data_IF_930310284433
#
_entry.id   IF_930310284433
#
_cell.length_a   1.000
_cell.length_b   1.000
_cell.length_c   1.000
_cell.angle_alpha   90.00
_cell.angle_beta   90.00
_cell.angle_gamma   90.00
#
_symmetry.space_group_name_H-M   'P 1'
#
loop_
_entity.id
_entity.type
_entity.pdbx_description
1 polymer ?
#
# COMPACT_ATOMS: atom_id res chain seq x y z
N UNK A 1 -23.61 0.22 -8.26
CA UNK A 1 -22.47 -0.38 -7.80
C UNK A 1 -22.30 -0.60 -6.26
N UNK A 2 -22.33 -1.83 -5.72
CA UNK A 2 -21.79 -2.04 -5.02
C UNK A 2 -20.82 -2.96 -4.31
N UNK A 3 -19.97 -2.87 -3.24
CA UNK A 3 -19.02 -2.92 -2.91
C UNK A 3 -18.91 -3.61 -1.56
N UNK A 4 -17.98 -4.59 -1.24
CA UNK A 4 -17.65 -4.63 0.10
C UNK A 4 -16.69 -3.60 0.69
N UNK A 5 -15.51 -3.30 -0.12
CA UNK A 5 -14.77 -1.90 0.49
C UNK A 5 -14.15 -1.55 -0.90
N UNK A 6 -14.44 0.00 -0.86
CA UNK A 6 -14.20 1.15 -1.46
C UNK A 6 -12.70 1.42 -1.40
N UNK A 7 -11.54 1.50 -1.83
CA UNK A 7 -10.48 2.04 -1.92
C UNK A 7 -10.79 3.15 -2.65
N UNK A 8 -10.42 4.45 -1.95
CA UNK A 8 -9.75 6.22 -2.55
C UNK A 8 -8.15 5.78 -2.79
N UNK A 9 -7.46 5.77 -3.44
CA UNK A 9 -6.55 5.74 -4.41
C UNK A 9 -5.59 4.65 -4.74
N UNK A 10 -4.66 4.75 -5.48
CA UNK A 10 -4.20 3.78 -6.43
C UNK A 10 -2.78 3.83 -5.94
N UNK A 11 -1.84 4.27 -5.10
CA UNK A 11 -0.95 4.72 -4.41
C UNK A 11 -0.53 3.84 -3.90
N UNK A 12 0.56 3.12 -3.13
CA UNK A 12 1.18 2.06 -3.00
C UNK A 12 0.55 1.53 -1.67
N UNK A 13 -0.28 1.57 -0.72
CA UNK A 13 -0.90 2.09 0.67
C UNK A 13 -1.99 1.03 -0.17
N UNK A 14 -3.08 1.85 -0.89
CA UNK A 14 -3.99 1.52 -1.75
C UNK A 14 -4.32 0.41 -2.40
N UNK A 15 -2.91 0.24 -3.18
CA UNK A 15 -2.89 -1.02 -4.27
C UNK A 15 -2.55 -2.55 -3.08
N UNK A 16 -1.71 -2.21 -1.77
CA UNK A 16 -1.51 -3.49 -1.07
C UNK A 16 -2.23 -3.67 -0.51
N UNK A 17 -3.16 -2.62 0.43
CA UNK A 17 -4.41 -3.13 0.83
C UNK A 17 -5.71 -3.85 -0.13
N UNK A 18 -5.96 -3.33 -1.22
CA UNK A 18 -6.65 -4.00 -2.25
C UNK A 18 -5.89 -5.61 -2.94
N UNK A 19 -4.91 -5.70 -2.71
CA UNK A 19 -4.09 -6.72 -2.79
C UNK A 19 -4.64 -7.76 -1.73
N UNK A 20 -4.04 -7.52 -0.45
CA UNK A 20 -4.34 -8.30 0.62
C UNK A 20 -5.80 -8.87 0.96
N UNK A 21 -6.60 -7.71 0.23
CA UNK A 21 -8.05 -8.07 0.97
C UNK A 21 -8.63 -8.57 0.18
N UNK A 22 -8.05 -9.03 -1.31
CA UNK A 22 -8.08 -10.08 -2.47
C UNK A 22 -7.68 -11.48 -1.88
N UNK A 23 -6.82 -11.26 -1.32
CA UNK A 23 -6.78 -13.06 -0.62
C UNK A 23 -8.24 -13.63 -0.17
N UNK A 24 -9.18 -13.05 -0.11
CA UNK A 24 -10.35 -13.66 0.07
C UNK A 24 -11.41 -13.25 -1.23
N UNK A 25 -11.27 -14.49 -2.41
CA UNK A 25 -11.87 -14.51 -3.51
C UNK A 25 -13.47 -13.99 -3.26
N UNK A 26 -14.06 -13.63 -2.20
CA UNK A 26 -15.60 -13.67 -1.91
C UNK A 26 -15.45 -12.01 -2.19
N UNK A 27 -15.05 -11.15 -1.77
CA UNK A 27 -14.72 -9.94 -1.47
C UNK A 27 -14.99 -9.16 -2.87
N UNK A 28 -15.40 -8.65 -2.57
CA UNK A 28 -15.61 -7.26 -4.08
C UNK A 28 -15.10 -5.75 -3.40
N UNK A 29 -13.84 -5.88 -4.00
CA UNK A 29 -13.09 -4.68 -3.69
C UNK A 29 -13.20 -3.56 -4.80
N UNK A 30 -13.39 -1.98 -4.77
CA UNK A 30 -13.57 -1.19 -6.01
C UNK A 30 -11.91 -0.31 -5.50
N UNK A 31 -11.73 -0.01 -6.97
CA UNK A 31 -10.37 0.82 -6.16
C UNK A 31 -10.48 2.29 -7.41
N UNK A 32 -10.62 3.18 -6.78
CA UNK A 32 -11.31 4.67 -7.43
C UNK A 32 -9.82 5.23 -7.13
N UNK A 33 -9.80 5.98 -8.60
CA UNK A 33 -8.59 7.26 -8.30
C UNK A 33 -9.22 8.24 -9.27
N UNK A 34 -8.60 9.24 -8.91
CA UNK A 34 -8.68 10.88 -9.53
C UNK A 34 -7.74 10.56 -10.94
N UNK A 35 -6.65 9.94 -10.69
CA UNK A 35 -5.49 9.87 -11.86
C UNK A 35 -5.85 9.40 -12.73
N UNK A 36 -5.63 9.94 -14.41
CA UNK A 36 -5.56 9.12 -15.74
C UNK A 36 -5.34 7.67 -15.48
N UNK A 37 -4.28 7.49 -14.99
CA UNK A 37 -3.92 6.20 -15.14
C UNK A 37 -3.97 5.62 -13.59
N UNK A 38 -3.88 4.52 -13.06
CA UNK A 38 -3.69 3.77 -11.64
C UNK A 38 -2.31 4.32 -11.25
N UNK A 39 -1.40 4.04 -11.94
CA UNK A 39 0.11 3.95 -11.80
C UNK A 39 0.50 5.44 -11.05
N UNK A 40 -0.39 6.83 -11.62
CA UNK A 40 0.25 8.17 -11.56
C UNK A 40 -0.49 8.23 -9.87
N UNK A 41 0.84 8.21 -9.10
CA UNK A 41 0.29 8.71 -7.69
C UNK A 41 1.62 9.15 -7.36
N UNK A 42 1.98 9.70 -5.91
CA UNK A 42 3.23 10.19 -5.16
C UNK A 42 3.95 8.95 -4.97
N UNK A 43 4.22 7.97 -4.55
CA UNK A 43 4.32 6.70 -4.47
C UNK A 43 5.36 6.18 -6.07
N UNK A 44 4.68 6.68 -7.31
CA UNK A 44 5.63 6.58 -8.61
C UNK A 44 6.71 7.39 -8.48
N UNK A 45 6.79 8.42 -7.66
CA UNK A 45 7.93 9.35 -8.15
C UNK A 45 9.18 8.96 -6.50
N UNK A 46 8.61 8.32 -5.57
CA UNK A 46 9.48 7.52 -4.41
C UNK A 46 10.80 7.58 -4.62
N UNK A 47 12.47 7.88 -4.43
CA UNK A 47 13.46 8.22 -4.97
C UNK A 47 14.33 7.46 -3.82
N UNK A 48 14.15 7.35 -2.63
CA UNK A 48 14.82 7.68 -1.11
C UNK A 48 15.02 5.73 -0.89
N UNK A 49 13.80 5.11 -0.52
CA UNK A 49 13.91 3.66 -0.65
C UNK A 49 12.85 3.03 0.40
N UNK A 50 13.21 1.93 0.31
CA UNK A 50 12.13 1.50 1.96
C UNK A 50 12.87 0.91 2.98
N UNK A 51 13.12 1.56 3.72
CA UNK A 51 13.52 1.17 5.15
C UNK A 51 12.84 0.10 5.47
N UNK A 52 13.43 -1.61 6.03
CA UNK A 52 12.87 -2.49 6.40
C UNK A 52 13.64 -3.76 6.26
N UNK A 53 13.87 -4.15 7.72
CA UNK A 53 14.57 -5.54 8.17
C UNK A 53 16.04 -5.83 7.29
N UNK A 54 16.89 -5.23 7.27
CA UNK A 54 18.18 -5.68 7.01
C UNK A 54 18.49 -7.05 7.50
N UNK A 55 18.71 -8.22 7.31
CA UNK A 55 19.60 -9.42 7.63
C UNK A 55 21.00 -8.96 8.10
N UNK A 56 20.71 -8.81 9.89
CA UNK A 56 21.61 -9.04 10.95
C UNK A 56 20.73 -8.20 11.92
N UNK A 57 20.08 -6.76 12.12
CA UNK A 57 19.77 -5.79 12.90
C UNK A 57 18.21 -6.08 13.64
N UNK A 58 18.95 -6.04 15.19
CA UNK A 58 17.66 -6.07 15.58
C UNK A 58 16.02 -5.40 15.49
N UNK A 59 14.83 -5.64 15.60
CA UNK A 59 13.89 -4.64 14.80
C UNK A 59 13.63 -3.69 16.05
N UNK A 60 14.42 -3.82 17.14
CA UNK A 60 14.32 -2.56 18.13
C UNK A 60 15.03 -1.59 17.81
N UNK A 61 16.24 -1.87 17.43
CA UNK A 61 17.08 -0.69 17.00
C UNK A 61 16.36 0.39 16.09
N UNK A 62 15.77 0.17 14.69
CA UNK A 62 14.80 0.89 13.93
C UNK A 62 13.51 1.25 14.90
N UNK A 63 13.17 0.62 15.97
CA UNK A 63 12.12 1.31 16.67
C UNK A 63 12.54 2.32 17.53
N UNK A 64 13.55 2.24 17.87
CA UNK A 64 14.38 3.93 18.65
C UNK A 64 14.35 4.84 17.52
N UNK A 65 15.28 4.26 16.59
CA UNK A 65 15.29 5.78 15.82
C UNK A 65 13.97 6.08 14.99
N UNK A 66 12.59 5.35 15.27
CA UNK A 66 11.56 6.03 14.84
C UNK A 66 10.68 6.56 15.25
N UNK A 67 10.55 5.96 17.22
CA UNK A 67 9.84 6.42 17.89
C UNK A 67 10.19 7.18 19.20
#
# INVERSE_FOLDING_TARGET
MQTDVLIIGCGMAGAVAALTLAEDKQRQITVITRAKTPIESNTYYAQGGIIGGFTKNDPEELIEDIL
#
